data_IF_115355064931
#
_entry.id   IF_115355064931
#
_cell.length_a   1.000
_cell.length_b   1.000
_cell.length_c   1.000
_cell.angle_alpha   90.00
_cell.angle_beta   90.00
_cell.angle_gamma   90.00
#
_symmetry.space_group_name_H-M   'P 1'
#
loop_
_entity.id
_entity.type
_entity.pdbx_description
1 polymer ?
#
# COMPACT_ATOMS: atom_id res chain seq x y z
N UNK A 1 5.72 -2.51 13.25
CA UNK A 1 4.84 -2.84 12.29
C UNK A 1 4.39 -3.91 11.99
N UNK A 2 2.80 -3.51 11.37
CA UNK A 2 1.56 -4.56 11.54
C UNK A 2 1.27 -4.90 10.19
N UNK A 3 1.34 -3.47 9.44
CA UNK A 3 0.39 -3.00 8.32
C UNK A 3 1.67 -2.46 7.25
N UNK A 4 0.85 -2.48 5.76
CA UNK A 4 1.55 -2.30 4.30
C UNK A 4 0.71 -1.51 3.10
N UNK A 5 0.65 -0.35 3.48
CA UNK A 5 -0.25 0.50 2.39
C UNK A 5 0.81 0.99 1.33
N UNK A 6 -0.11 0.60 0.17
CA UNK A 6 0.70 0.65 -1.06
C UNK A 6 -0.42 2.07 -1.97
N UNK A 7 0.43 2.71 -2.64
CA UNK A 7 -0.75 3.36 -3.87
C UNK A 7 -0.63 2.31 -4.38
N UNK A 8 -1.85 2.48 -5.79
CA UNK A 8 -2.25 2.05 -7.39
C UNK A 8 -1.07 2.78 -7.85
N UNK A 9 -1.46 4.21 -8.43
CA UNK A 9 -1.31 4.68 -9.44
C UNK A 9 0.62 5.23 -8.93
N UNK A 10 1.56 4.73 -10.52
CA UNK A 10 2.59 4.87 -9.93
C UNK A 10 3.43 4.13 -8.93
N UNK A 11 2.80 3.55 -8.90
CA UNK A 11 3.09 1.77 -7.84
C UNK A 11 3.08 0.96 -8.11
N UNK A 12 1.63 0.37 -8.34
CA UNK A 12 0.65 -0.99 -8.92
C UNK A 12 0.35 -1.44 -10.10
N UNK A 13 -0.08 -0.03 -11.17
CA UNK A 13 0.18 0.38 -12.52
C UNK A 13 1.23 0.08 -13.22
N UNK A 14 2.32 -0.51 -12.59
CA UNK A 14 3.42 -0.66 -13.57
C UNK A 14 3.26 -1.95 -14.47
N UNK A 15 4.11 -1.63 -15.50
CA UNK A 15 4.63 -3.54 -16.64
C UNK A 15 4.00 -4.28 -16.30
N UNK A 16 3.80 -5.48 -17.26
CA UNK A 16 3.44 -6.98 -16.41
C UNK A 16 4.18 -7.73 -15.17
N UNK A 17 5.86 -7.13 -15.69
CA UNK A 17 7.04 -7.84 -15.19
C UNK A 17 6.91 -7.02 -14.05
N UNK A 18 6.81 -6.01 -13.50
CA UNK A 18 6.95 -5.35 -12.11
C UNK A 18 5.61 -5.84 -11.31
N UNK A 19 4.44 -5.80 -12.26
CA UNK A 19 3.25 -6.15 -11.55
C UNK A 19 3.26 -7.70 -10.70
N UNK A 20 4.18 -8.76 -11.50
CA UNK A 20 4.07 -9.82 -11.21
C UNK A 20 5.56 -10.15 -10.62
N UNK A 21 5.79 -9.36 -10.22
CA UNK A 21 7.13 -9.11 -8.85
C UNK A 21 6.52 -8.42 -7.30
N UNK A 22 5.52 -7.42 -8.03
CA UNK A 22 4.81 -6.46 -6.63
C UNK A 22 3.80 -8.11 -5.90
N UNK A 23 3.06 -8.55 -7.01
CA UNK A 23 2.26 -10.02 -6.42
C UNK A 23 3.27 -11.21 -5.84
N UNK A 24 4.26 -11.21 -6.11
CA UNK A 24 5.19 -12.43 -5.45
C UNK A 24 5.32 -11.72 -3.93
N UNK A 25 5.73 -10.12 -4.05
CA UNK A 25 6.27 -9.58 -2.67
C UNK A 25 4.87 -9.65 -1.44
N UNK A 26 3.54 -8.70 -2.11
CA UNK A 26 2.51 -8.93 -1.52
C UNK A 26 2.06 -10.27 -0.80
N UNK A 27 2.43 -11.53 -1.83
CA UNK A 27 2.32 -12.96 -0.89
C UNK A 27 3.09 -13.15 -0.50
N UNK A 28 4.52 -12.77 -0.57
CA UNK A 28 5.58 -13.03 1.24
C UNK A 28 4.70 -12.27 1.79
N UNK A 29 4.69 -10.81 2.16
CA UNK A 29 4.06 -9.61 3.19
C UNK A 29 3.32 -10.76 3.51
N UNK A 30 2.20 -11.24 3.20
CA UNK A 30 1.41 -11.84 3.71
C UNK A 30 1.09 -13.03 4.67
N UNK A 31 2.03 -13.69 3.51
CA UNK A 31 2.70 -15.03 4.57
C UNK A 31 3.36 -15.27 5.87
N UNK A 32 3.88 -13.63 6.19
CA UNK A 32 4.72 -12.96 7.19
C UNK A 32 3.69 -12.49 8.45
N UNK A 33 2.04 -12.97 7.61
CA UNK A 33 1.07 -12.21 8.62
C UNK A 33 0.98 -10.83 8.93
N UNK A 34 1.62 -9.79 7.61
CA UNK A 34 1.68 -8.66 7.72
C UNK A 34 -0.05 -8.21 7.02
N UNK A 35 -0.26 -7.08 7.06
CA UNK A 35 -1.90 -6.94 6.79
C UNK A 35 -1.72 -6.43 5.78
N UNK A 36 -2.42 -6.12 5.04
CA UNK A 36 -2.23 -5.11 3.25
C UNK A 36 -3.45 -4.43 2.52
N UNK A 37 -3.14 -3.37 2.38
CA UNK A 37 -3.61 -2.78 1.54
C UNK A 37 -3.46 -1.60 0.45
N UNK A 38 -4.67 -1.82 -0.40
CA UNK A 38 -4.09 -0.34 -1.14
C UNK A 38 -5.11 0.69 -1.05
N UNK A 39 -3.95 1.68 -1.06
CA UNK A 39 -4.89 2.86 -0.59
C UNK A 39 -4.57 4.22 -1.95
N UNK A 40 -5.94 4.47 -2.71
CA UNK A 40 -5.34 5.03 -4.09
C UNK A 40 -6.65 6.38 -3.94
N UNK A 41 -5.80 7.63 -4.58
CA UNK A 41 -6.45 8.91 -4.85
C UNK A 41 -7.09 8.71 -5.59
N UNK A 42 -8.34 8.19 -6.07
CA UNK A 42 -9.04 7.57 -6.59
C UNK A 42 -10.15 7.83 -6.91
N UNK A 43 -11.23 8.42 -7.65
CA UNK A 43 -12.85 8.57 -7.57
C UNK A 43 -13.88 7.70 -6.96
N UNK A 44 -13.29 6.09 -7.66
CA UNK A 44 -14.00 5.08 -7.21
C UNK A 44 -14.81 4.69 -8.47
N UNK A 45 -16.07 4.04 -7.96
CA UNK A 45 -17.10 3.43 -9.00
C UNK A 45 -16.72 2.35 -10.17
N UNK A 46 -17.52 2.24 -11.40
CA UNK A 46 -17.12 1.38 -12.23
C UNK A 46 -15.15 1.23 -12.97
N UNK A 47 -14.83 2.73 -12.82
CA UNK A 47 -13.48 2.88 -13.47
C UNK A 47 -12.51 2.27 -12.92
N UNK A 48 -12.68 2.26 -11.11
CA UNK A 48 -11.97 1.59 -10.66
C UNK A 48 -11.39 -0.07 -10.09
N UNK A 49 -12.24 -0.98 -11.11
CA UNK A 49 -12.07 -1.99 -11.14
C UNK A 49 -11.05 -2.86 -11.44
N UNK A 50 -9.78 -2.26 -11.92
CA UNK A 50 -8.47 -2.61 -11.95
C UNK A 50 -7.89 -3.01 -10.48
N UNK A 51 -8.38 -2.04 -9.57
CA UNK A 51 -7.49 -1.25 -8.57
C UNK A 51 -8.60 -2.77 -7.79
N UNK A 52 -10.07 -2.51 -7.59
CA UNK A 52 -10.67 -3.82 -6.89
C UNK A 52 -10.05 -4.92 -6.93
N UNK A 53 -9.67 -5.52 -8.43
CA UNK A 53 -9.13 -6.58 -8.70
C UNK A 53 -8.21 -7.53 -7.85
N UNK A 54 -7.01 -6.22 -7.07
CA UNK A 54 -6.59 -6.37 -6.16
C UNK A 54 -6.77 -7.22 -4.74
N UNK A 55 -8.35 -6.63 -3.92
CA UNK A 55 -8.52 -7.31 -3.37
C UNK A 55 -9.47 -8.60 -3.45
N UNK A 56 -10.17 -8.61 -4.78
CA UNK A 56 -11.14 -9.86 -5.27
C UNK A 56 -10.21 -10.91 -5.05
N UNK A 57 -8.84 -10.74 -6.14
CA UNK A 57 -7.59 -11.90 -6.03
C UNK A 57 -7.65 -12.59 -4.73
N UNK A 58 -7.46 -11.16 -4.02
CA UNK A 58 -6.59 -12.04 -2.69
C UNK A 58 -5.02 -11.48 -2.24
N UNK A 59 -4.37 -10.57 -3.74
CA UNK A 59 -3.24 -9.58 -3.63
C UNK A 59 -3.11 -8.93 -2.26
N UNK A 60 -4.34 -8.24 -1.76
CA UNK A 60 -3.81 -7.53 -0.58
C UNK A 60 -5.57 -7.69 -0.06
N UNK A 61 -5.47 -7.47 1.36
CA UNK A 61 -6.41 -7.52 2.10
C UNK A 61 -7.52 -6.48 2.02
N UNK A 62 -7.19 -5.41 1.64
CA UNK A 62 -8.53 -4.08 1.31
C UNK A 62 -8.13 -3.20 -0.27
N UNK A 63 -9.09 -2.96 -0.68
CA UNK A 63 -8.81 -1.54 -1.13
C UNK A 63 -9.44 -0.23 -1.18
N UNK A 64 -9.02 0.62 -0.41
CA UNK A 64 -9.57 1.71 -0.52
C UNK A 64 -9.08 3.01 -1.30
N UNK A 65 -10.11 3.35 -1.95
CA UNK A 65 -10.33 4.48 -3.03
C UNK A 65 -10.58 5.90 -2.13
N UNK A 66 -10.31 6.77 -2.54
CA UNK A 66 -10.37 8.55 -1.72
C UNK A 66 -11.99 8.28 -1.77
N UNK A 67 -12.41 8.44 -3.19
CA UNK A 67 -14.04 8.88 -3.98
C UNK A 67 -14.72 8.11 -2.62
N UNK A 68 -14.52 7.00 -2.02
CA UNK A 68 -15.79 6.07 -1.46
C UNK A 68 -15.19 6.73 -0.14
N UNK A 69 -14.17 6.51 0.27
CA UNK A 69 -13.62 6.70 1.83
C UNK A 69 -14.21 8.16 2.28
N UNK A 70 -14.49 9.19 1.65
CA UNK A 70 -14.60 10.80 1.51
C UNK A 70 -13.15 11.52 1.98
N UNK A 71 -11.99 10.86 2.01
CA UNK A 71 -10.96 11.15 2.12
C UNK A 71 -9.54 10.92 1.34
N UNK A 72 -8.75 11.80 1.03
CA UNK A 72 -7.28 11.38 0.20
C UNK A 72 -6.21 11.83 0.73
N UNK A 73 -5.06 11.24 0.59
CA UNK A 73 -3.75 11.13 1.00
C UNK A 73 -3.51 12.91 0.56
N UNK A 74 -3.07 13.67 1.13
CA UNK A 74 -2.17 13.33 2.47
C UNK A 74 -3.05 13.53 3.63
N UNK A 75 -4.26 13.41 3.63
CA UNK A 75 -4.98 13.86 4.88
C UNK A 75 -4.84 12.92 5.67
N UNK A 76 -4.94 13.12 7.30
CA UNK A 76 -4.70 12.33 8.42
C UNK A 76 -6.09 11.32 8.28
N UNK A 77 -6.96 11.23 8.10
CA UNK A 77 -8.34 10.69 7.80
C UNK A 77 -8.10 9.28 6.61
N UNK A 78 -7.56 9.69 5.55
CA UNK A 78 -7.30 8.86 4.62
C UNK A 78 -6.48 7.50 5.38
N UNK A 79 -5.38 7.84 5.84
CA UNK A 79 -4.59 7.10 6.32
C UNK A 79 -5.19 6.22 7.83
N UNK A 80 -6.05 6.50 8.54
CA UNK A 80 -6.90 6.21 9.14
C UNK A 80 -7.80 5.18 9.35
N UNK A 81 -8.43 5.84 7.81
CA UNK A 81 -9.15 4.85 7.17
C UNK A 81 -8.68 3.33 7.00
N UNK A 82 -7.42 3.71 6.10
CA UNK A 82 -6.92 2.10 6.08
C UNK A 82 -6.31 1.42 6.86
N UNK A 83 -6.07 2.42 8.28
CA UNK A 83 -5.46 1.35 9.71
C UNK A 83 -6.66 0.57 10.06
N UNK A 84 -8.14 1.13 9.98
CA UNK A 84 -9.48 1.03 10.52
C UNK A 84 -9.71 -0.32 9.43
N UNK A 85 -9.35 -0.37 8.20
CA UNK A 85 -9.51 -1.30 7.80
C UNK A 85 -8.81 -2.64 8.09
N UNK A 86 -7.69 -2.43 8.24
CA UNK A 86 -6.52 -3.39 8.83
C UNK A 86 -6.39 -4.02 10.30
N UNK A 87 -7.58 -3.41 10.76
CA UNK A 87 -7.94 -3.81 12.10
C UNK A 87 -5.73 -3.11 13.06
N UNK A 88 -5.00 -2.36 12.29
CA UNK A 88 -3.90 -2.31 12.56
C UNK A 88 -3.89 -0.63 13.15
N UNK A 89 -3.04 -0.69 14.45
CA UNK A 89 -2.88 1.12 14.48
C UNK A 89 -1.85 1.73 13.79
N UNK A 90 -2.70 3.01 13.49
CA UNK A 90 -1.86 3.57 12.74
C UNK A 90 -0.37 4.07 12.40
N UNK A 91 0.56 3.86 13.57
CA UNK A 91 1.85 3.96 13.89
C UNK A 91 2.27 2.61 13.98
N UNK A 92 1.91 1.34 13.36
CA UNK A 92 2.40 0.33 13.30
C UNK A 92 1.71 0.05 11.51
N UNK A 93 1.37 1.43 10.75
CA UNK A 93 1.30 1.11 9.18
C UNK A 93 2.67 1.62 8.52
N UNK A 94 3.19 1.16 7.43
CA UNK A 94 4.16 1.29 6.46
C UNK A 94 3.31 1.96 4.97
N UNK A 95 3.30 3.07 4.82
CA UNK A 95 2.95 3.42 3.16
C UNK A 95 4.19 3.63 2.62
N UNK A 96 3.85 3.07 1.09
CA UNK A 96 4.38 3.15 0.05
C UNK A 96 3.94 3.97 -0.90
N UNK A 97 4.30 5.01 -1.38
CA UNK A 97 3.77 6.24 -2.51
C UNK A 97 4.49 6.78 -3.22
N UNK A 98 4.52 7.05 -4.84
CA UNK A 98 5.08 7.87 -5.42
C UNK A 98 5.42 9.19 -4.74
N UNK A 99 4.79 9.57 -4.29
CA UNK A 99 4.20 11.22 -4.10
C UNK A 99 4.65 11.35 -2.82
N UNK A 100 5.46 12.39 -2.69
CA UNK A 100 6.34 12.88 -1.53
C UNK A 100 5.75 13.49 -0.39
N UNK A 101 4.64 14.12 -1.17
CA UNK A 101 3.76 14.52 0.28
C UNK A 101 2.87 13.60 0.83
N UNK A 102 2.55 12.93 0.21
CA UNK A 102 2.12 11.99 0.97
C UNK A 102 3.03 10.92 1.56
N UNK A 103 3.96 10.66 0.97
CA UNK A 103 4.71 10.27 2.60
C UNK A 103 5.14 10.87 3.35
N UNK A 104 5.73 12.00 3.10
CA UNK A 104 5.90 13.23 4.02
C UNK A 104 5.00 12.93 5.29
N UNK A 105 3.60 13.41 5.15
CA UNK A 105 2.82 13.14 5.73
C UNK A 105 2.10 11.88 6.24
N UNK A 106 2.53 10.89 5.92
CA UNK A 106 1.80 9.42 6.77
C UNK A 106 3.28 9.48 7.88
N UNK A 107 4.45 10.43 7.69
CA UNK A 107 5.69 10.34 8.43
C UNK A 107 5.10 11.13 9.56
N UNK A 108 4.85 12.46 9.35
CA UNK A 108 4.06 13.29 10.11
C UNK A 108 2.90 12.57 11.49
N UNK A 109 2.39 11.86 10.89
CA UNK A 109 1.07 10.87 11.33
C UNK A 109 1.67 9.99 12.33
N UNK A 110 3.21 9.63 12.40
CA UNK A 110 3.63 8.90 12.85
C UNK A 110 3.63 7.27 12.04
N UNK A 111 3.55 7.14 10.77
CA UNK A 111 3.70 5.84 10.12
C UNK A 111 5.35 5.72 9.96
N UNK A 112 5.93 4.82 9.16
CA UNK A 112 7.03 4.91 8.29
C UNK A 112 6.12 5.05 7.01
N UNK A 113 6.77 6.05 6.32
CA UNK A 113 6.51 6.30 4.71
C UNK A 113 7.74 5.85 3.81
N UNK A 114 7.66 5.44 3.29
CA UNK A 114 8.70 5.02 1.66
C UNK A 114 8.38 5.83 0.61
N UNK A 115 9.39 6.49 0.06
CA UNK A 115 9.33 6.85 -1.32
C UNK A 115 9.17 5.98 -2.47
N UNK A 116 8.46 5.53 -3.21
CA UNK A 116 8.46 4.70 -4.27
C UNK A 116 9.04 5.68 -5.43
N UNK A 117 10.13 4.84 -5.56
CA UNK A 117 11.11 5.19 -7.00
C UNK A 117 10.87 4.10 -8.04
N UNK A 118 11.34 3.32 -7.69
CA UNK A 118 11.76 1.85 -8.47
C UNK A 118 11.15 0.90 -7.28
N UNK A 119 10.59 -0.52 -7.98
CA UNK A 119 10.60 -1.78 -7.45
C UNK A 119 11.48 -2.14 -6.79
N UNK A 120 12.84 -2.08 -7.14
CA UNK A 120 14.24 -3.05 -6.37
C UNK A 120 14.77 -2.43 -5.42
N UNK A 121 14.24 -0.71 -5.47
CA UNK A 121 14.14 -0.23 -3.86
C UNK A 121 13.28 -0.19 -3.06
N UNK A 122 12.33 -0.73 -3.03
CA UNK A 122 11.01 -0.82 -2.51
C UNK A 122 10.80 -1.77 -1.96
N UNK A 123 10.97 -2.74 -2.93
CA UNK A 123 11.57 -4.33 -2.45
C UNK A 123 12.27 -4.71 -1.42
N UNK A 124 14.08 -3.82 -1.17
CA UNK A 124 14.73 -3.99 -0.19
C UNK A 124 14.42 -3.55 1.04
N UNK A 125 13.57 -2.54 1.08
CA UNK A 125 13.00 -1.86 2.18
C UNK A 125 12.06 -2.18 2.38
N UNK A 126 10.87 -2.74 1.95
CA UNK A 126 9.72 -3.78 2.95
C UNK A 126 10.05 -4.76 3.19
N UNK A 127 11.37 -5.75 2.83
CA UNK A 127 12.02 -7.18 3.02
C UNK A 127 13.01 -6.41 4.17
N UNK A 128 13.26 -5.71 4.77
CA UNK A 128 14.08 -5.65 6.06
C UNK A 128 13.03 -5.06 6.95
N UNK A 129 11.99 -4.09 6.39
CA UNK A 129 11.33 -3.82 7.43
C UNK A 129 10.24 -4.90 8.07
N UNK A 130 9.83 -6.12 7.25
CA UNK A 130 9.10 -6.66 7.74
C UNK A 130 9.92 -8.47 7.73
N UNK A 131 11.13 -8.50 7.93
CA UNK A 131 12.10 -9.30 8.10
C UNK A 131 11.85 -10.76 6.83
N UNK A 132 11.44 -10.39 5.49
CA UNK A 132 11.11 -11.22 4.57
C UNK A 132 12.14 -11.61 3.98
N UNK A 133 12.60 -12.91 3.40
CA UNK A 133 13.18 -13.72 2.36
C UNK A 133 12.92 -13.60 1.39
N UNK A 134 13.92 -13.65 0.44
CA UNK A 134 13.57 -13.86 -1.04
C UNK A 134 14.74 -12.94 -2.26
N UNK A 135 13.99 -13.28 -3.40
CA UNK A 135 14.42 -12.55 -4.39
C UNK A 135 12.92 -11.99 -5.17
N UNK A 136 12.35 -10.90 -5.65
CA UNK A 136 11.28 -10.45 -6.19
C UNK A 136 11.76 -9.60 -7.09
#
# INVERSE_FOLDING_TARGET
>A
MRGLVVDYVGVLDADEEDQRRWQALLAAVREAEIATAVLSNDPGGDGADPIREWEFRGHVDAVLLSGEIGYEKPERAAFQAAADALDVSLVDLVLIDDNILNVRAAVENGMIGILHTSFDRTAVEIQSLFNIEGEF
#
